data_IF_855988491779
#
_entry.id   IF_855988491779
#
_cell.length_a   1.000
_cell.length_b   1.000
_cell.length_c   1.000
_cell.angle_alpha   90.00
_cell.angle_beta   90.00
_cell.angle_gamma   90.00
#
_symmetry.space_group_name_H-M   'P 1'
#
loop_
_entity.id
_entity.type
_entity.pdbx_description
1 polymer ?
#
# COMPACT_ATOMS: atom_id res chain seq x y z
N UNK A 1 -22.39 -34.66 6.42
CA UNK A 1 -22.32 -34.02 5.14
C UNK A 1 -22.99 -33.15 5.46
N UNK A 2 -22.40 -31.92 5.89
CA UNK A 2 -22.57 -30.62 5.99
C UNK A 2 -22.68 -29.77 4.30
N UNK A 3 -24.34 -29.77 4.29
CA UNK A 3 -24.98 -28.93 3.30
C UNK A 3 -24.83 -27.22 3.28
N UNK A 4 -23.75 -27.35 2.11
CA UNK A 4 -23.51 -26.17 1.68
C UNK A 4 -24.80 -25.00 1.14
N UNK A 5 -25.24 -24.28 2.30
CA UNK A 5 -26.41 -23.64 1.45
C UNK A 5 -25.68 -22.63 0.98
N UNK A 6 -26.14 -22.80 -0.42
CA UNK A 6 -25.89 -21.23 -1.41
C UNK A 6 -26.43 -19.99 -1.12
N UNK A 7 -25.65 -19.21 -0.43
CA UNK A 7 -25.64 -17.93 0.01
C UNK A 7 -26.72 -16.97 -1.23
N UNK A 8 -27.89 -16.87 -0.70
CA UNK A 8 -29.22 -16.23 -1.78
C UNK A 8 -28.32 -14.54 -2.19
N UNK A 9 -27.92 -14.74 -3.79
CA UNK A 9 -27.41 -13.39 -4.20
C UNK A 9 -28.52 -12.14 -4.04
N UNK A 10 -28.26 -11.26 -3.03
CA UNK A 10 -28.36 -9.97 -2.77
C UNK A 10 -28.73 -8.88 -3.68
N UNK A 11 -29.48 -8.04 -4.23
CA UNK A 11 -29.53 -6.43 -5.21
C UNK A 11 -28.12 -6.01 -4.96
N UNK A 12 -27.61 -5.75 -3.51
CA UNK A 12 -26.19 -5.28 -3.55
C UNK A 12 -24.96 -5.77 -3.28
N UNK A 13 -25.40 -7.14 -2.86
CA UNK A 13 -24.37 -7.85 -2.26
C UNK A 13 -23.42 -7.82 -3.19
N UNK A 14 -23.64 -6.98 -4.34
CA UNK A 14 -22.34 -6.92 -5.45
C UNK A 14 -21.31 -5.49 -5.16
N UNK A 15 -21.66 -5.12 -4.36
CA UNK A 15 -21.40 -3.77 -3.34
C UNK A 15 -20.77 -3.86 -2.26
N UNK A 16 -20.63 -5.27 -1.86
CA UNK A 16 -19.81 -5.59 -0.43
C UNK A 16 -18.91 -6.07 -0.78
N UNK A 17 -17.20 -5.78 -0.80
CA UNK A 17 -16.20 -6.12 -1.27
C UNK A 17 -15.66 -7.16 -0.01
N UNK A 18 -14.83 -8.01 -0.07
CA UNK A 18 -14.16 -9.06 0.89
C UNK A 18 -12.68 -9.37 0.49
N UNK A 19 -12.60 -10.65 0.12
CA UNK A 19 -11.80 -11.75 -0.54
C UNK A 19 -10.80 -10.68 -1.75
N UNK A 20 -12.29 -10.57 -2.35
CA UNK A 20 -11.90 -10.06 -3.91
C UNK A 20 -10.91 -9.02 -4.24
N UNK A 21 -11.03 -7.72 -3.14
CA UNK A 21 -10.09 -6.94 -3.00
C UNK A 21 -8.40 -7.20 -2.27
N UNK A 22 -8.64 -7.67 -1.55
CA UNK A 22 -7.14 -8.56 -0.76
C UNK A 22 -5.76 -8.88 -1.83
N UNK A 23 -5.13 -8.22 -1.73
CA UNK A 23 -4.05 -8.99 -2.08
C UNK A 23 -2.88 -8.69 -1.87
N UNK A 24 -1.71 -9.67 -1.88
CA UNK A 24 -0.38 -9.87 -1.64
C UNK A 24 0.92 -8.80 -1.94
N UNK A 25 0.72 -7.90 -1.67
CA UNK A 25 1.85 -7.41 -2.16
C UNK A 25 3.06 -6.75 -1.19
N UNK A 26 3.67 -7.71 -1.11
CA UNK A 26 5.23 -8.29 -0.46
C UNK A 26 5.74 -6.45 -0.48
N UNK A 27 6.12 -5.58 -0.92
CA UNK A 27 6.39 -4.24 -1.05
C UNK A 27 5.86 -3.70 0.30
N UNK A 28 4.90 -3.52 0.86
CA UNK A 28 4.04 -3.12 1.61
C UNK A 28 4.15 -4.05 3.06
N UNK A 29 4.49 -5.21 2.37
CA UNK A 29 4.69 -5.88 4.03
C UNK A 29 3.75 -7.40 4.40
N UNK A 30 2.64 -7.36 3.28
CA UNK A 30 1.88 -8.07 3.49
C UNK A 30 0.59 -8.22 2.10
N UNK A 31 -0.57 -8.50 3.11
CA UNK A 31 -1.79 -8.28 2.35
C UNK A 31 -2.28 -6.76 2.83
N UNK A 32 -3.09 -6.20 1.21
CA UNK A 32 -3.51 -5.24 1.21
C UNK A 32 -5.15 -4.81 0.85
N UNK A 33 -5.61 -4.15 1.24
CA UNK A 33 -6.93 -4.01 0.75
C UNK A 33 -6.73 -2.75 -0.44
N UNK A 34 -6.78 -3.38 -1.65
CA UNK A 34 -6.47 -2.49 -3.10
C UNK A 34 -7.90 -2.76 -4.45
N UNK A 35 -8.10 -1.23 -4.42
CA UNK A 35 -9.19 -1.57 -5.40
C UNK A 35 -8.66 -0.12 -6.63
N UNK A 36 -9.07 -0.68 -7.77
CA UNK A 36 -8.49 0.43 -9.00
C UNK A 36 -9.27 -0.02 -10.03
N UNK A 37 -9.21 0.60 -11.51
CA UNK A 37 -9.34 0.62 -12.76
C UNK A 37 -10.99 0.11 -12.78
N UNK A 38 -11.68 0.82 -11.70
CA UNK A 38 -13.18 0.49 -12.11
C UNK A 38 -13.92 -0.76 -11.26
N UNK A 39 -13.00 -1.44 -10.11
CA UNK A 39 -13.37 -2.50 -9.39
C UNK A 39 -14.21 -2.19 -8.45
N UNK A 40 -14.61 -0.96 -8.03
CA UNK A 40 -15.20 -0.20 -7.27
C UNK A 40 -16.33 0.50 -8.21
N UNK A 41 -17.01 0.16 -7.77
CA UNK A 41 -18.55 1.08 -8.23
C UNK A 41 -18.51 2.59 -8.26
N UNK A 42 -17.57 3.33 -8.53
CA UNK A 42 -16.91 5.05 -8.08
C UNK A 42 -16.27 5.12 -8.63
N UNK A 43 -16.22 6.55 -8.66
CA UNK A 43 -14.73 7.16 -9.51
C UNK A 43 -13.62 7.39 -8.43
N UNK A 44 -13.40 6.43 -7.70
CA UNK A 44 -12.43 6.35 -6.99
C UNK A 44 -11.86 5.24 -6.86
N UNK A 45 -10.18 5.20 -6.49
CA UNK A 45 -8.85 3.95 -6.31
C UNK A 45 -8.64 4.13 -5.25
N UNK A 46 -8.53 2.84 -4.74
CA UNK A 46 -8.09 2.90 -2.53
C UNK A 46 -6.80 1.47 -2.72
N UNK A 47 -6.24 2.40 -1.71
CA UNK A 47 -5.06 1.37 -1.43
C UNK A 47 -4.61 1.35 0.28
N UNK A 48 -4.63 0.65 1.06
CA UNK A 48 -4.86 0.28 2.17
C UNK A 48 -4.00 -0.80 2.58
N UNK A 49 -2.90 -0.11 3.03
CA UNK A 49 -1.70 -1.17 3.66
C UNK A 49 -1.27 -1.13 5.08
N UNK A 50 -0.84 -1.95 5.59
CA UNK A 50 -0.49 -1.54 6.75
C UNK A 50 1.57 -1.86 6.82
N UNK A 51 1.94 -1.07 7.57
CA UNK A 51 3.11 -0.50 7.11
C UNK A 51 3.61 -0.81 8.58
N UNK A 52 4.70 -2.01 8.95
CA UNK A 52 5.62 -3.04 9.65
C UNK A 52 7.01 -2.22 9.95
N UNK A 53 7.57 -1.62 8.97
CA UNK A 53 8.82 -1.71 8.78
C UNK A 53 9.35 -0.52 7.73
N UNK A 54 10.65 -0.07 7.91
CA UNK A 54 11.18 1.29 7.03
C UNK A 54 11.08 0.61 5.47
N UNK A 55 10.37 1.86 4.53
CA UNK A 55 10.27 1.54 3.31
C UNK A 55 10.55 2.83 2.56
N UNK A 56 11.34 2.68 1.05
CA UNK A 56 11.04 3.86 0.40
C UNK A 56 10.50 3.59 -0.87
N UNK A 57 9.71 4.29 -1.33
CA UNK A 57 8.26 4.02 -2.11
C UNK A 57 8.44 5.08 -3.04
N UNK A 58 8.00 4.89 -4.41
CA UNK A 58 7.45 5.72 -5.40
C UNK A 58 8.95 6.53 -5.99
N UNK A 59 8.42 6.67 -7.36
CA UNK A 59 9.37 7.76 -8.00
C UNK A 59 8.31 8.80 -8.10
N UNK A 60 9.05 10.19 -8.22
CA UNK A 60 8.57 11.19 -8.37
C UNK A 60 7.56 11.51 -9.96
N UNK A 61 6.35 11.68 -9.61
CA UNK A 61 5.04 11.50 -10.67
C UNK A 61 3.85 12.59 -10.31
N UNK A 62 3.31 13.08 -11.33
CA UNK A 62 2.32 13.43 -11.09
C UNK A 62 1.13 13.00 -11.74
N UNK A 63 -0.34 13.36 -11.78
CA UNK A 63 -1.12 12.77 -12.38
C UNK A 63 -2.79 13.81 -12.42
N UNK A 64 -3.48 13.73 -12.84
CA UNK A 64 -4.59 14.70 -13.33
C UNK A 64 -6.02 14.44 -12.91
N UNK A 65 -5.78 13.61 -11.62
CA UNK A 65 -6.65 13.77 -10.13
C UNK A 65 -6.12 13.88 -9.34
N UNK A 66 -6.81 14.46 -8.16
CA UNK A 66 -6.31 14.58 -7.16
C UNK A 66 -6.64 13.47 -6.26
N UNK A 67 -5.45 13.51 -5.07
CA UNK A 67 -5.38 11.91 -4.47
C UNK A 67 -5.10 12.54 -2.85
N UNK A 68 -5.39 11.75 -1.72
CA UNK A 68 -5.08 11.86 -0.32
C UNK A 68 -4.24 10.83 -0.42
N UNK A 69 -3.56 11.02 0.68
CA UNK A 69 -2.59 10.00 1.24
C UNK A 69 -2.60 10.23 2.87
N UNK A 70 -2.68 9.30 3.82
CA UNK A 70 -3.23 9.12 4.94
C UNK A 70 -2.10 8.42 5.52
N UNK A 71 -1.60 8.73 6.45
CA UNK A 71 -0.62 8.30 7.54
C UNK A 71 -0.94 8.07 8.42
N UNK A 72 -1.39 6.83 9.12
CA UNK A 72 -2.38 7.15 10.52
C UNK A 72 -1.91 5.64 11.63
N UNK A 73 -2.00 5.98 12.54
CA UNK A 73 -1.56 4.78 13.80
C UNK A 73 -2.67 3.75 13.61
N UNK A 74 -1.66 2.62 13.77
CA UNK A 74 -2.38 1.45 13.96
C UNK A 74 -3.09 0.72 15.19
N UNK A 75 -3.24 1.54 16.03
CA UNK A 75 -3.76 1.51 17.17
C UNK A 75 -5.20 2.11 17.29
N UNK A 76 -6.29 1.06 17.09
CA UNK A 76 -7.67 0.73 16.97
C UNK A 76 -8.13 1.52 18.18
N UNK A 77 -7.23 2.11 19.11
CA UNK A 77 -8.16 2.93 20.29
C UNK A 77 -7.56 4.33 20.47
N UNK A 78 -6.74 4.99 19.51
CA UNK A 78 -6.10 5.79 19.59
C UNK A 78 -5.17 6.09 17.99
N UNK A 79 -5.96 6.78 17.08
CA UNK A 79 -5.37 6.75 15.81
C UNK A 79 -4.29 7.87 15.70
N UNK A 80 -4.05 8.57 17.12
CA UNK A 80 -3.06 9.66 17.08
C UNK A 80 -1.45 8.69 17.59
N UNK A 81 -1.93 7.48 18.18
CA UNK A 81 -0.71 7.00 18.34
C UNK A 81 -0.10 6.22 17.35
N UNK A 82 1.00 7.60 16.70
CA UNK A 82 1.62 7.09 16.17
C UNK A 82 3.34 7.56 16.00
N UNK A 83 3.98 6.51 15.86
CA UNK A 83 5.41 6.76 16.13
C UNK A 83 6.22 5.47 14.64
N UNK A 84 6.57 6.68 13.62
CA UNK A 84 7.46 6.88 12.08
C UNK A 84 7.56 8.01 11.87
N UNK A 85 8.72 7.52 11.45
CA UNK A 85 9.18 9.00 10.49
C UNK A 85 9.35 8.99 9.67
N UNK A 86 8.59 9.77 8.49
CA UNK A 86 8.55 9.81 6.80
C UNK A 86 9.31 11.41 6.84
N UNK A 87 9.59 10.89 5.52
CA UNK A 87 9.94 12.37 4.86
C UNK A 87 9.18 11.90 3.25
N UNK A 88 8.15 12.98 3.32
CA UNK A 88 7.40 12.87 2.04
C UNK A 88 7.81 14.15 0.78
N UNK A 89 7.65 14.02 -0.02
CA UNK A 89 8.31 15.15 -0.96
C UNK A 89 6.83 15.59 -2.02
N UNK A 90 6.77 16.93 -1.86
CA UNK A 90 5.34 17.33 -3.35
C UNK A 90 5.86 19.07 -3.64
N UNK A 91 5.61 19.15 -4.45
CA UNK A 91 6.08 20.49 -5.35
C UNK A 91 7.57 20.57 -5.38
N UNK A 92 8.39 19.95 -5.06
CA UNK A 92 10.10 19.80 -4.92
C UNK A 92 10.37 19.97 -4.08
N UNK A 93 9.42 20.02 -2.39
CA UNK A 93 9.64 20.39 -1.28
C UNK A 93 9.64 19.32 -0.24
N UNK A 94 10.37 18.93 0.20
CA UNK A 94 10.33 17.79 1.41
C UNK A 94 9.83 17.77 2.74
N UNK A 95 8.71 17.41 3.47
CA UNK A 95 7.85 17.28 4.29
C UNK A 95 8.56 16.25 5.29
N UNK A 96 8.53 16.91 6.60
CA UNK A 96 8.38 15.52 7.52
C UNK A 96 7.53 15.61 8.30
N UNK A 97 6.93 14.18 7.90
CA UNK A 97 5.76 13.72 8.83
C UNK A 97 6.22 12.87 9.97
N UNK A 98 5.91 13.54 11.55
CA UNK A 98 6.07 12.58 12.73
C UNK A 98 5.09 12.33 13.50
N UNK A 99 3.53 12.59 12.94
CA UNK A 99 2.45 12.21 13.39
C UNK A 99 1.13 12.10 12.20
N UNK A 100 0.56 11.54 12.78
CA UNK A 100 -1.17 11.16 12.14
C UNK A 100 -1.24 12.20 11.07
N UNK A 101 -1.66 12.15 10.19
CA UNK A 101 -1.47 13.18 8.75
C UNK A 101 -2.37 12.70 7.69
N UNK A 102 -3.34 13.37 7.33
CA UNK A 102 -3.59 13.69 5.58
C UNK A 102 -2.98 14.31 4.51
N UNK A 103 -2.43 14.09 3.75
CA UNK A 103 -2.08 15.00 2.90
C UNK A 103 -2.61 15.10 1.76
N UNK A 104 -3.60 16.12 1.35
CA UNK A 104 -4.08 16.41 0.02
C UNK A 104 -3.28 16.79 -1.22
N UNK A 105 -3.16 15.96 -2.45
CA UNK A 105 -2.26 16.43 -3.44
C UNK A 105 -3.25 16.64 -4.05
N UNK A 106 -3.38 18.17 -5.10
CA UNK A 106 -3.95 18.52 -6.11
C UNK A 106 -3.60 17.96 -7.55
N UNK A 107 -4.53 17.59 -8.01
CA UNK A 107 -4.08 17.44 -9.43
C UNK A 107 -2.97 17.97 -10.37
N UNK A 108 -1.92 17.25 -10.94
CA UNK A 108 -1.17 17.55 -11.85
C UNK A 108 0.27 18.59 -10.48
N UNK A 109 0.03 18.03 -9.61
CA UNK A 109 1.12 18.59 -8.75
C UNK A 109 2.01 17.23 -8.96
N UNK A 110 3.56 17.22 -8.93
CA UNK A 110 4.27 16.50 -8.87
C UNK A 110 4.56 16.09 -7.10
N UNK A 111 4.42 14.87 -6.89
CA UNK A 111 4.42 14.23 -5.42
C UNK A 111 5.77 12.69 -5.45
N UNK A 112 5.83 12.47 -4.26
CA UNK A 112 6.51 11.55 -3.89
C UNK A 112 8.29 11.72 -4.24
N UNK A 113 9.67 11.30 -3.89
CA UNK A 113 9.55 9.86 -3.04
C UNK A 113 8.68 10.06 -1.73
N UNK A 114 8.45 8.82 -1.42
CA UNK A 114 7.85 8.73 0.28
C UNK A 114 9.02 7.74 0.96
N UNK A 115 9.50 8.16 1.80
CA UNK A 115 10.39 7.38 2.70
C UNK A 115 10.28 7.38 4.01
N UNK A 116 10.06 6.58 4.67
CA UNK A 116 9.19 5.75 5.77
C UNK A 116 10.74 5.22 6.17
N UNK A 117 11.47 6.34 7.47
CA UNK A 117 12.45 6.36 7.62
C UNK A 117 12.39 5.29 8.75
N UNK A 118 11.75 5.32 9.58
CA UNK A 118 11.61 4.46 10.93
C UNK A 118 10.23 4.32 11.32
N UNK A 119 9.89 3.26 11.88
CA UNK A 119 8.41 2.32 12.37
C UNK A 119 8.51 1.86 13.37
N UNK A 120 8.59 2.37 14.63
CA UNK A 120 8.21 1.66 15.91
C UNK A 120 7.24 1.49 16.20
N UNK A 121 6.05 1.58 15.73
CA UNK A 121 4.54 0.79 15.60
C UNK A 121 3.84 0.89 14.28
N UNK A 122 3.35 -0.08 14.30
CA UNK A 122 2.94 -0.53 12.78
C UNK A 122 1.72 0.92 12.18
N UNK A 123 1.96 1.57 11.29
CA UNK A 123 0.87 2.51 10.87
C UNK A 123 0.41 1.50 9.52
N UNK A 124 -0.92 2.57 9.37
CA UNK A 124 -1.97 2.41 8.27
C UNK A 124 -1.52 3.65 7.27
N UNK A 125 -1.15 3.06 6.07
CA UNK A 125 -1.35 3.73 5.15
C UNK A 125 -2.24 3.27 4.10
N UNK A 126 -2.93 5.02 4.31
CA UNK A 126 -4.18 4.33 3.18
C UNK A 126 -3.99 5.67 2.08
N UNK A 127 -4.26 5.21 1.07
CA UNK A 127 -4.44 6.05 -0.72
C UNK A 127 -5.54 6.01 -1.00
N UNK A 128 -6.49 7.20 -1.30
CA UNK A 128 -6.94 7.55 -1.73
C UNK A 128 -7.18 8.40 -3.37
N UNK A 129 -6.90 7.71 -4.19
CA UNK A 129 -7.15 8.72 -5.84
C UNK A 129 -8.28 8.90 -5.80
N UNK A 130 -8.96 10.56 -6.22
CA UNK A 130 -10.38 10.18 -6.74
C UNK A 130 -9.97 9.98 -8.02
N UNK A 131 -10.32 9.02 -8.57
CA UNK A 131 -10.24 8.79 -9.99
C UNK A 131 -10.50 7.17 -10.52
N UNK A 132 -11.17 6.65 -11.47
CA UNK A 132 -11.93 5.26 -11.30
C UNK A 132 -10.51 4.28 -12.18
N UNK A 133 -9.65 5.18 -12.53
CA UNK A 133 -8.65 4.13 -13.49
C UNK A 133 -7.66 5.06 -13.42
N UNK A 134 -6.78 4.60 -11.82
CA UNK A 134 -5.51 4.85 -11.59
C UNK A 134 -4.50 4.75 -12.77
N UNK A 135 -4.13 5.87 -13.69
CA UNK A 135 -2.82 5.68 -14.56
C UNK A 135 -1.88 7.07 -14.26
N UNK A 136 -1.03 6.69 -13.86
CA UNK A 136 0.12 7.67 -13.46
C UNK A 136 0.63 8.57 -14.88
N UNK A 137 0.41 9.41 -15.33
CA UNK A 137 1.19 10.33 -16.38
C UNK A 137 2.61 9.98 -16.84
N UNK A 138 2.93 8.99 -17.48
CA UNK A 138 4.51 9.04 -17.83
C UNK A 138 4.86 7.47 -17.45
N UNK A 139 4.32 6.40 -16.54
CA UNK A 139 4.74 5.23 -16.15
C UNK A 139 5.01 4.08 -17.08
N UNK A 140 6.32 3.89 -17.71
CA UNK A 140 6.50 3.23 -18.58
C UNK A 140 6.33 1.59 -17.94
N UNK A 141 4.85 1.07 -18.19
CA UNK A 141 4.31 0.11 -17.94
C UNK A 141 5.55 -1.31 -17.65
N UNK A 142 6.55 -1.11 -18.39
CA UNK A 142 7.98 -2.26 -18.13
C UNK A 142 8.37 -2.39 -17.09
N UNK A 143 9.01 -1.03 -16.08
CA UNK A 143 9.49 -0.41 -14.91
C UNK A 143 8.44 -1.33 -14.24
N UNK A 144 7.24 -1.50 -13.39
CA UNK A 144 6.64 -2.01 -12.42
C UNK A 144 6.47 -3.58 -12.52
N UNK A 145 6.68 -3.94 -14.05
CA UNK A 145 6.75 -5.67 -13.90
C UNK A 145 8.20 -6.18 -13.65
N UNK A 146 9.43 -5.46 -13.76
CA UNK A 146 10.78 -5.61 -13.55
C UNK A 146 10.91 -5.73 -11.94
N UNK A 147 10.08 -5.02 -11.21
CA UNK A 147 10.31 -4.41 -9.41
C UNK A 147 9.76 -5.70 -9.22
N UNK A 148 8.96 -6.38 -9.66
CA UNK A 148 7.66 -7.38 -9.03
C UNK A 148 8.79 -8.88 -9.17
N UNK A 149 9.25 -8.63 -11.00
CA UNK A 149 9.89 -9.65 -10.79
C UNK A 149 11.60 -9.94 -10.14
N UNK A 150 11.94 -8.40 -9.91
CA UNK A 150 13.38 -8.87 -9.08
C UNK A 150 13.29 -8.83 -7.60
N UNK A 151 12.05 -9.16 -7.34
CA UNK A 151 12.00 -9.72 -5.49
C UNK A 151 11.47 -11.11 -5.58
N UNK A 152 11.03 -11.87 -6.64
CA UNK A 152 10.85 -13.45 -6.85
C UNK A 152 12.17 -13.99 -6.82
N UNK A 153 13.36 -13.28 -7.09
CA UNK A 153 14.78 -14.04 -7.69
C UNK A 153 15.79 -14.10 -7.08
N UNK A 154 15.23 -13.59 -5.51
CA UNK A 154 16.41 -14.11 -4.67
C UNK A 154 16.50 -15.48 -4.55
N UNK A 155 17.83 -16.48 -4.66
CA UNK A 155 17.38 -17.75 -4.19
C UNK A 155 17.66 -17.99 -2.51
N UNK A 156 17.24 -18.95 -1.85
CA UNK A 156 17.22 -19.25 -0.71
C UNK A 156 18.14 -19.58 -0.26
N UNK A 157 18.99 -18.77 0.69
CA UNK A 157 20.55 -19.23 1.17
C UNK A 157 19.97 -20.40 1.97
N UNK A 158 20.68 -21.44 1.33
CA UNK A 158 21.15 -22.79 1.95
C UNK A 158 21.64 -22.85 3.12
N UNK A 159 20.75 -23.13 4.05
CA UNK A 159 21.64 -22.94 5.74
C UNK A 159 22.45 -24.47 5.38
N UNK A 160 23.91 -24.06 5.65
CA UNK A 160 24.62 -25.15 6.80
C UNK A 160 24.48 -26.28 7.44
N UNK A 161 24.48 -27.57 7.25
CA UNK A 161 24.22 -28.23 8.16
C UNK A 161 25.65 -27.89 9.50
N UNK A 162 24.86 -28.33 10.46
CA UNK A 162 25.68 -28.07 11.60
C UNK A 162 26.19 -29.75 12.06
N UNK A 163 27.67 -29.46 11.88
CA UNK A 163 28.72 -30.17 12.24
C UNK A 163 28.29 -31.00 13.80
N UNK A 164 27.92 -31.95 14.07
CA UNK A 164 27.76 -33.27 15.05
C UNK A 164 29.58 -32.89 15.91
N UNK A 165 30.03 -32.59 16.61
CA UNK A 165 30.95 -33.04 17.36
C UNK A 165 30.22 -33.81 18.26
N UNK A 166 31.52 -35.45 17.96
CA UNK A 166 31.46 -36.82 18.54
C UNK A 166 32.48 -36.74 19.97
N UNK A 167 31.79 -36.99 21.12
CA UNK A 167 32.75 -37.44 22.05
C UNK A 167 33.14 -38.95 21.89
#
# INVERSE_FOLDING_TARGET
MATKTKAKKTKYGKCIHTKDLIRNIPYYGGKSFVAHDGELDADVSIGYHCIAKPINFDEPHAHNFPEMLCFIGGNPKDITDFDAQIDFTIGGETHKISKAAVVSIPSNVEHCPINIKTVNKPIIFLEISLTRIWKPAGRNKKKKADLINKVEKKPATKAKPKAKKKK
#
